data_IF_729429238954
#
_entry.id   IF_729429238954
#
_cell.length_a   1.000
_cell.length_b   1.000
_cell.length_c   1.000
_cell.angle_alpha   90.00
_cell.angle_beta   90.00
_cell.angle_gamma   90.00
#
_symmetry.space_group_name_H-M   'P 1'
#
loop_
_entity.id
_entity.type
_entity.pdbx_description
1 polymer ?
#
# COMPACT_ATOMS: atom_id res chain seq x y z
N UNK A 1 29.87 11.27 56.86
CA UNK A 1 29.62 10.32 55.63
C UNK A 1 31.26 9.96 55.00
N UNK A 2 31.10 8.66 54.74
CA UNK A 2 32.86 8.38 54.52
C UNK A 2 32.81 8.89 52.99
N UNK A 3 34.21 9.34 52.66
CA UNK A 3 35.14 9.30 50.85
C UNK A 3 34.64 8.23 49.90
N UNK A 4 34.52 7.23 51.19
CA UNK A 4 33.90 5.78 50.18
C UNK A 4 32.82 5.52 50.02
N UNK A 5 31.64 6.38 50.92
CA UNK A 5 30.41 6.21 50.62
C UNK A 5 30.13 7.49 49.54
N UNK A 6 30.91 8.34 49.00
CA UNK A 6 30.43 9.37 47.89
C UNK A 6 30.75 9.43 46.87
N UNK A 7 31.86 8.07 46.81
CA UNK A 7 32.48 7.60 45.42
C UNK A 7 31.56 6.45 44.63
N UNK A 8 31.01 5.63 45.74
CA UNK A 8 30.21 4.22 45.35
C UNK A 8 28.66 5.35 44.72
N UNK A 9 28.47 6.43 45.34
CA UNK A 9 27.37 6.73 44.39
C UNK A 9 27.70 7.73 43.31
N UNK A 10 28.62 8.22 43.07
CA UNK A 10 29.27 8.31 41.90
C UNK A 10 29.73 7.77 40.63
N UNK A 11 30.15 6.47 41.24
CA UNK A 11 30.36 4.84 39.97
C UNK A 11 28.97 4.58 39.68
N UNK A 12 27.74 4.33 40.68
CA UNK A 12 26.61 4.23 40.81
C UNK A 12 25.79 5.17 39.53
N UNK A 13 26.11 6.59 39.50
CA UNK A 13 25.56 7.60 38.25
C UNK A 13 25.99 7.50 37.22
N UNK A 14 27.39 7.44 37.12
CA UNK A 14 28.01 6.94 35.99
C UNK A 14 27.32 5.73 35.13
N UNK A 15 26.88 4.74 35.54
CA UNK A 15 26.60 4.05 34.77
C UNK A 15 24.96 3.71 34.00
N UNK A 16 24.41 4.87 34.51
CA UNK A 16 23.18 5.33 34.28
C UNK A 16 23.17 6.08 32.77
N UNK A 17 24.11 7.08 32.63
CA UNK A 17 24.04 7.48 31.21
C UNK A 17 24.68 7.12 29.92
N UNK A 18 24.67 5.93 30.23
CA UNK A 18 25.12 5.03 29.41
C UNK A 18 23.88 4.10 28.03
N UNK A 19 22.66 4.62 28.68
CA UNK A 19 21.18 4.46 27.63
C UNK A 19 21.75 5.44 26.50
N UNK A 20 22.53 4.91 25.26
CA UNK A 20 22.13 5.42 23.84
C UNK A 20 21.07 5.04 23.57
N UNK A 21 19.97 6.14 23.32
CA UNK A 21 19.00 5.45 22.60
C UNK A 21 18.89 5.28 20.93
N UNK A 22 18.93 4.21 20.53
CA UNK A 22 19.15 3.65 19.20
C UNK A 22 17.70 3.88 18.43
N UNK A 23 17.76 5.35 18.76
CA UNK A 23 17.25 6.30 17.27
C UNK A 23 16.82 5.51 15.80
N UNK A 24 17.80 5.20 15.53
CA UNK A 24 18.54 4.44 14.10
C UNK A 24 17.38 2.92 13.68
N UNK A 25 17.13 2.30 14.50
CA UNK A 25 16.22 1.05 14.35
C UNK A 25 15.00 1.73 14.29
N UNK A 26 13.80 3.08 14.62
CA UNK A 26 12.69 3.60 14.89
C UNK A 26 12.55 3.71 13.70
N UNK A 27 13.73 4.75 12.65
CA UNK A 27 13.43 5.80 11.36
C UNK A 27 13.25 4.83 10.39
N UNK A 28 14.58 3.29 10.33
CA UNK A 28 14.51 2.41 9.52
C UNK A 28 13.06 1.70 9.70
N UNK A 29 12.63 1.27 10.76
CA UNK A 29 11.25 1.08 10.77
C UNK A 29 10.19 1.48 10.35
N UNK A 30 10.13 3.10 10.52
CA UNK A 30 9.58 3.95 9.67
C UNK A 30 9.11 4.04 8.76
N UNK A 31 10.74 4.17 7.90
CA UNK A 31 10.60 4.44 6.52
C UNK A 31 10.22 2.75 5.81
N UNK A 32 10.41 1.57 6.05
CA UNK A 32 9.52 0.24 6.02
C UNK A 32 8.61 0.03 5.76
N UNK A 33 7.83 0.71 7.16
CA UNK A 33 5.86 0.59 7.19
C UNK A 33 5.93 2.00 5.94
N UNK A 34 6.06 3.61 5.78
CA UNK A 34 6.15 3.90 4.81
C UNK A 34 6.12 2.94 3.28
N UNK A 35 7.15 2.33 2.83
CA UNK A 35 7.47 2.61 1.78
C UNK A 35 6.24 1.35 1.58
N UNK A 36 6.00 -0.09 2.64
CA UNK A 36 4.93 -1.10 2.18
C UNK A 36 3.57 -0.54 2.52
N UNK A 37 3.13 0.44 3.32
CA UNK A 37 2.43 1.12 2.65
C UNK A 37 1.96 2.48 1.30
N UNK A 38 2.61 2.65 0.92
CA UNK A 38 2.87 2.79 -0.68
C UNK A 38 2.34 1.66 -1.49
N UNK A 39 3.48 0.52 -1.25
CA UNK A 39 3.00 -0.15 -2.16
C UNK A 39 2.08 -1.02 -2.14
N UNK A 40 1.01 -0.88 -0.60
CA UNK A 40 -0.08 -1.61 -0.35
C UNK A 40 -1.63 -0.61 -1.23
N UNK A 41 -0.96 0.90 -0.98
CA UNK A 41 -2.13 1.77 -1.66
C UNK A 41 -1.96 1.64 -2.69
N UNK A 42 -0.63 2.09 -3.59
CA UNK A 42 -0.67 2.13 -4.91
C UNK A 42 -1.87 0.80 -5.80
N UNK A 43 -0.99 -0.18 -5.56
CA UNK A 43 -1.67 -1.92 -5.96
C UNK A 43 -3.40 -1.94 -5.54
N UNK A 44 -4.06 -1.18 -4.32
CA UNK A 44 -4.87 -0.92 -4.14
C UNK A 44 -5.95 -0.07 -5.41
N UNK A 45 -5.52 1.47 -5.57
CA UNK A 45 -5.71 2.45 -6.29
C UNK A 45 -6.09 1.57 -7.71
N UNK A 46 -4.65 0.74 -8.14
CA UNK A 46 -5.09 0.05 -9.47
C UNK A 46 -6.06 -1.11 -9.43
N UNK A 47 -5.97 -1.14 -8.48
CA UNK A 47 -7.50 -2.53 -8.26
C UNK A 47 -8.63 -1.30 -8.37
N UNK A 48 -8.84 -0.71 -7.52
CA UNK A 48 -10.25 0.31 -7.95
C UNK A 48 -10.49 1.20 -9.26
N UNK A 49 -9.08 1.30 -9.91
CA UNK A 49 -9.11 1.74 -11.24
C UNK A 49 -9.25 0.42 -12.48
N UNK A 50 -9.14 -0.48 -11.89
CA UNK A 50 -9.41 -1.48 -12.80
C UNK A 50 -11.29 -2.51 -12.95
N UNK A 51 -11.56 -2.24 -11.79
CA UNK A 51 -13.26 -1.73 -11.30
C UNK A 51 -13.52 -0.94 -11.89
N UNK A 52 -13.22 0.24 -11.98
CA UNK A 52 -13.94 1.35 -12.89
C UNK A 52 -13.89 0.93 -13.75
N UNK A 53 -12.47 0.42 -14.51
CA UNK A 53 -13.05 0.38 -16.13
C UNK A 53 -13.56 -1.09 -16.83
N UNK A 54 -13.85 -1.72 -15.92
CA UNK A 54 -14.27 -3.00 -16.15
C UNK A 54 -15.67 -3.36 -16.22
N UNK A 55 -16.31 -2.38 -15.10
CA UNK A 55 -17.74 -1.93 -15.41
C UNK A 55 -18.54 -1.20 -15.79
N UNK A 56 -19.55 -1.92 -16.94
CA UNK A 56 -19.83 -1.14 -17.85
C UNK A 56 -20.95 -0.23 -17.07
N UNK A 57 -22.26 -0.84 -16.21
CA UNK A 57 -22.73 0.51 -15.61
C UNK A 57 -21.66 1.29 -14.52
N UNK A 58 -21.54 2.29 -14.91
CA UNK A 58 -20.69 3.52 -13.77
C UNK A 58 -21.15 3.88 -12.79
N UNK A 59 -23.17 4.00 -12.62
CA UNK A 59 -23.51 3.95 -11.62
C UNK A 59 -23.22 3.14 -10.30
N UNK A 60 -22.93 1.90 -10.36
CA UNK A 60 -22.15 0.93 -9.39
C UNK A 60 -21.28 1.49 -8.92
N UNK A 61 -20.18 2.13 -9.53
CA UNK A 61 -19.08 2.65 -9.00
C UNK A 61 -19.38 3.89 -8.40
N UNK A 62 -20.25 4.76 -8.73
CA UNK A 62 -20.52 6.06 -8.06
C UNK A 62 -21.04 5.15 -6.87
N UNK A 63 -21.80 4.91 -6.76
CA UNK A 63 -22.78 4.02 -5.61
C UNK A 63 -21.55 3.70 -4.22
N UNK A 64 -20.51 2.97 -4.53
CA UNK A 64 -19.42 2.43 -3.88
C UNK A 64 -18.75 3.43 -3.07
N UNK A 65 -18.18 4.76 -4.43
CA UNK A 65 -17.73 5.90 -3.69
C UNK A 65 -18.42 6.68 -2.63
N UNK A 66 -19.61 6.62 -2.77
CA UNK A 66 -21.14 7.16 -1.53
C UNK A 66 -20.57 6.88 -0.29
N UNK A 67 -20.32 5.54 -0.10
CA UNK A 67 -19.68 5.30 1.28
C UNK A 67 -18.54 4.47 1.51
N UNK A 68 -18.00 4.72 0.68
CA UNK A 68 -16.49 3.74 0.34
C UNK A 68 -15.37 4.71 0.36
N UNK A 69 -14.53 4.87 1.02
CA UNK A 69 -13.52 5.69 0.59
C UNK A 69 -12.45 5.56 -0.32
N UNK A 70 -12.50 3.87 -0.79
CA UNK A 70 -11.94 3.26 -1.66
C UNK A 70 -9.98 3.57 -1.40
N UNK A 71 -9.49 3.74 -2.45
CA UNK A 71 -7.68 3.42 -2.83
C UNK A 71 -7.24 5.31 -2.28
N UNK A 72 -8.09 5.76 -1.57
CA UNK A 72 -7.70 7.37 -1.25
C UNK A 72 -6.34 7.41 -0.95
N UNK A 73 -5.65 7.98 -1.15
CA UNK A 73 -4.09 8.18 -0.39
C UNK A 73 -3.45 9.37 -1.10
N UNK A 74 -3.27 10.24 -0.10
CA UNK A 74 -2.74 11.64 -0.76
C UNK A 74 -1.61 11.20 -0.94
N UNK A 75 -0.16 11.09 -0.54
CA UNK A 75 1.19 10.89 -1.09
C UNK A 75 0.87 9.98 -2.49
N UNK A 76 0.14 9.52 -3.20
CA UNK A 76 -0.33 9.21 -4.23
C UNK A 76 -0.97 9.99 -5.46
N UNK A 77 -1.37 11.00 -4.91
CA UNK A 77 -1.96 11.76 -5.76
C UNK A 77 -1.46 12.81 -6.75
N UNK A 78 0.15 12.17 -7.16
CA UNK A 78 0.89 12.91 -8.33
C UNK A 78 0.10 12.45 -9.58
N UNK A 79 0.18 13.05 -10.20
CA UNK A 79 -0.30 13.04 -12.02
C UNK A 79 0.26 11.95 -12.54
N UNK A 80 1.79 11.70 -12.53
CA UNK A 80 2.16 11.05 -12.74
C UNK A 80 1.96 9.26 -12.24
N UNK A 81 1.49 8.93 -10.89
CA UNK A 81 1.13 7.84 -10.51
C UNK A 81 -0.59 7.55 -10.47
N UNK A 82 -1.05 8.88 -10.64
CA UNK A 82 -2.44 8.57 -11.30
C UNK A 82 -2.79 8.03 -12.61
N UNK A 83 -1.73 8.48 -13.42
CA UNK A 83 -1.63 8.31 -14.98
C UNK A 83 -1.37 6.46 -15.25
N UNK A 84 -0.55 5.89 -14.24
CA UNK A 84 0.29 4.74 -14.36
C UNK A 84 -0.67 3.80 -13.46
N UNK A 85 -2.06 3.99 -12.62
CA UNK A 85 -2.56 3.93 -12.04
C UNK A 85 -3.98 3.24 -12.94
N UNK A 86 -4.01 4.44 -13.68
CA UNK A 86 -5.33 4.87 -14.95
C UNK A 86 -4.80 3.61 -15.50
N UNK A 87 -3.91 3.61 -16.36
CA UNK A 87 -3.23 2.76 -17.18
C UNK A 87 -2.80 1.33 -16.77
N UNK A 88 -2.62 0.80 -16.07
CA UNK A 88 -2.34 -0.37 -15.55
C UNK A 88 -4.18 -0.99 -15.45
N UNK A 89 -4.53 -0.19 -14.69
CA UNK A 89 -6.11 -0.67 -14.33
C UNK A 89 -6.98 -0.93 -15.78
N UNK A 90 -6.80 -0.06 -16.56
CA UNK A 90 -7.26 -0.04 -17.98
C UNK A 90 -7.17 -1.70 -18.35
N UNK A 91 -5.85 -1.61 -18.82
CA UNK A 91 -5.18 -3.03 -19.51
C UNK A 91 -5.61 -4.14 -19.03
N UNK A 92 -5.77 -4.43 -17.71
CA UNK A 92 -6.53 -5.34 -17.07
C UNK A 92 -7.98 -5.51 -17.39
N UNK A 93 -8.62 -4.35 -17.07
CA UNK A 93 -10.34 -3.89 -17.30
C UNK A 93 -10.58 -4.87 -18.47
N UNK A 94 -9.85 -4.28 -19.84
CA UNK A 94 -9.34 -5.08 -21.07
C UNK A 94 -9.85 -5.96 -21.70
N UNK A 95 -8.59 -7.11 -20.44
CA UNK A 95 -8.68 -8.45 -20.68
C UNK A 95 -9.77 -9.14 -19.91
N UNK A 96 -10.82 -8.49 -19.52
CA UNK A 96 -12.08 -9.56 -18.78
C UNK A 96 -13.24 -9.44 -20.15
N UNK A 97 -13.30 -11.01 -20.43
CA UNK A 97 -14.54 -11.53 -21.13
C UNK A 97 -15.23 -12.32 -20.16
N UNK A 98 -16.58 -12.39 -20.79
CA UNK A 98 -17.67 -12.86 -20.47
C UNK A 98 -17.48 -14.43 -19.98
N UNK A 99 -18.37 -14.46 -19.31
CA UNK A 99 -17.98 -16.40 -19.27
C UNK A 99 -18.39 -17.17 -19.91
N UNK A 100 -17.74 -17.98 -20.62
CA UNK A 100 -18.74 -18.95 -22.11
C UNK A 100 -19.52 -20.45 -21.49
N UNK A 101 -19.40 -20.34 -19.82
CA UNK A 101 -20.39 -21.31 -19.08
C UNK A 101 -22.00 -20.72 -19.34
N UNK A 102 -22.83 -21.43 -20.08
CA UNK A 102 -24.06 -21.42 -19.69
C UNK A 102 -24.83 -21.04 -19.04
N UNK A 103 -24.75 -21.20 -17.46
CA UNK A 103 -25.45 -20.86 -16.28
C UNK A 103 -24.65 -19.10 -16.13
N UNK A 104 -24.03 -19.17 -16.42
CA UNK A 104 -23.06 -17.34 -16.42
C UNK A 104 -23.25 -16.51 -17.94
N UNK A 105 -24.09 -17.17 -18.89
CA UNK A 105 -24.12 -16.39 -20.23
C UNK A 105 -24.02 -14.97 -20.03
N UNK A 106 -22.94 -14.12 -20.80
CA UNK A 106 -22.63 -12.45 -20.63
C UNK A 106 -22.28 -11.91 -19.22
N UNK A 107 -22.03 -12.60 -18.56
CA UNK A 107 -21.67 -11.99 -16.94
C UNK A 107 -20.09 -12.33 -17.22
N UNK A 108 -19.28 -11.17 -16.63
CA UNK A 108 -17.93 -11.01 -16.22
C UNK A 108 -17.41 -11.45 -15.01
N UNK A 109 -16.63 -11.63 -14.49
CA UNK A 109 -15.33 -12.37 -13.47
C UNK A 109 -14.47 -11.16 -12.68
N UNK A 110 -15.56 -10.14 -13.19
CA UNK A 110 -14.43 -8.47 -12.54
C UNK A 110 -13.70 -8.89 -11.72
N UNK A 111 -14.56 -8.82 -10.45
CA UNK A 111 -13.73 -8.40 -8.95
C UNK A 111 -12.86 -9.82 -9.10
N UNK A 112 -13.25 -10.73 -9.08
CA UNK A 112 -11.85 -12.18 -9.45
C UNK A 112 -10.76 -11.47 -10.36
N UNK A 113 -11.35 -11.12 -11.42
CA UNK A 113 -9.88 -10.66 -12.25
C UNK A 113 -9.02 -9.41 -12.16
N UNK A 114 -9.94 -8.60 -11.50
CA UNK A 114 -9.19 -7.15 -10.57
C UNK A 114 -8.45 -7.61 -9.45
N UNK A 115 -9.06 -8.85 -8.68
CA UNK A 115 -7.94 -8.82 -7.57
C UNK A 115 -7.26 -9.70 -7.79
N UNK A 116 -7.03 -10.90 -8.91
CA UNK A 116 -6.28 -11.85 -9.37
C UNK A 116 -4.83 -10.89 -9.99
N UNK A 117 -5.34 -9.72 -10.58
CA UNK A 117 -4.04 -8.95 -10.86
C UNK A 117 -3.84 -7.97 -9.75
N UNK A 118 -4.40 -7.17 -8.52
CA UNK A 118 -3.51 -6.93 -7.40
C UNK A 118 -3.00 -8.01 -6.71
N UNK A 119 -2.99 -9.33 -6.58
CA UNK A 119 -1.96 -10.09 -6.05
C UNK A 119 -1.08 -10.72 -6.86
N UNK A 120 -0.99 -10.43 -7.82
CA UNK A 120 0.01 -10.96 -9.13
C UNK A 120 1.48 -10.33 -8.48
N UNK A 121 2.38 -10.90 -9.34
CA UNK A 121 3.67 -10.86 -8.60
C UNK A 121 4.33 -9.82 -9.58
N UNK A 122 3.55 -9.52 -11.31
CA UNK A 122 3.56 -8.34 -11.70
C UNK A 122 4.03 -7.19 -11.24
N UNK A 123 2.37 -6.84 -10.66
CA UNK A 123 2.02 -5.76 -10.11
C UNK A 123 2.66 -5.15 -9.21
N UNK A 124 3.14 -6.24 -8.25
CA UNK A 124 4.03 -6.04 -6.98
C UNK A 124 5.69 -5.62 -7.36
N UNK A 125 5.65 -5.96 -8.67
CA UNK A 125 6.88 -5.60 -9.31
C UNK A 125 7.35 -4.38 -9.25
N UNK A 126 6.20 -3.89 -10.05
CA UNK A 126 5.65 -2.56 -10.76
C UNK A 126 5.71 -1.40 -9.47
N UNK A 127 5.33 -1.64 -8.47
CA UNK A 127 4.90 -0.93 -7.20
C UNK A 127 6.29 -0.93 -6.56
N UNK A 128 6.82 -2.23 -6.21
CA UNK A 128 8.24 -2.53 -5.37
C UNK A 128 9.34 -1.38 -6.17
N UNK A 129 9.26 -1.63 -7.43
CA UNK A 129 10.17 -0.76 -8.71
C UNK A 129 9.94 1.15 -8.08
N UNK A 130 8.45 1.60 -8.37
CA UNK A 130 8.28 2.83 -8.74
C UNK A 130 8.60 2.94 -7.01
N UNK A 131 8.58 2.89 -5.56
CA UNK A 131 8.95 3.21 -4.24
C UNK A 131 10.37 2.07 -4.26
N UNK A 132 10.97 1.91 -5.03
CA UNK A 132 12.75 1.66 -4.33
C UNK A 132 13.37 2.70 -3.71
N UNK A 133 13.17 3.69 -3.85
CA UNK A 133 13.72 4.77 -3.23
C UNK A 133 12.82 5.40 -2.48
N UNK A 134 11.80 5.19 -1.71
CA UNK A 134 10.68 5.77 -0.47
C UNK A 134 11.54 4.72 0.37
#
# INVERSE_FOLDING_TARGET
MGTKLKLLFIASFLLLISCKANNYNSERAFNKRVKEGNIKYFKMQVYCSCLNNAYENKDIIKSIRTEDLLAVFDDLSSPDIQKTVDSLGKIVAQTIKPEEYPDFEGKKRITVKCLEYYTSKELDNIARKRFRNY
#
